data_IF_348552723128
#
_entry.id   IF_348552723128
#
_cell.length_a   1.000
_cell.length_b   1.000
_cell.length_c   1.000
_cell.angle_alpha   90.00
_cell.angle_beta   90.00
_cell.angle_gamma   90.00
#
_symmetry.space_group_name_H-M   'P 1'
#
loop_
_entity.id
_entity.type
_entity.pdbx_description
1 polymer ?
#
# COMPACT_ATOMS: atom_id res chain seq x y z
N UNK A 1 61.12 53.51 11.20
CA UNK A 1 60.13 52.36 11.16
C UNK A 1 58.92 52.77 10.58
N UNK A 2 58.71 52.63 9.53
CA UNK A 2 56.98 52.63 8.78
C UNK A 2 56.14 51.37 8.68
N UNK A 3 55.12 51.94 9.50
CA UNK A 3 53.96 50.73 9.98
C UNK A 3 53.12 50.80 8.78
N UNK A 4 53.38 49.88 8.11
CA UNK A 4 52.40 49.71 6.69
C UNK A 4 51.46 48.88 6.68
N UNK A 5 49.79 49.97 7.08
CA UNK A 5 48.66 49.76 7.53
C UNK A 5 48.54 48.77 6.64
N UNK A 6 48.15 47.52 6.86
CA UNK A 6 47.31 46.79 5.51
C UNK A 6 46.00 47.50 5.31
N UNK A 7 45.47 48.01 4.32
CA UNK A 7 43.73 47.66 3.43
C UNK A 7 43.65 46.52 3.54
N UNK A 8 42.09 46.36 4.48
CA UNK A 8 41.18 45.23 4.37
C UNK A 8 40.45 45.73 3.25
N UNK A 9 40.78 44.57 2.22
CA UNK A 9 39.83 44.33 1.07
C UNK A 9 37.82 44.51 1.67
N UNK A 10 37.64 45.43 1.04
CA UNK A 10 36.13 45.45 1.60
C UNK A 10 35.71 44.30 0.51
N UNK A 11 34.92 43.21 0.59
CA UNK A 11 34.31 42.27 -0.41
C UNK A 11 33.31 42.86 -1.11
N UNK A 12 33.37 42.90 -2.45
CA UNK A 12 32.27 43.36 -3.16
C UNK A 12 30.88 43.05 -2.50
N UNK A 13 29.86 44.12 -3.03
CA UNK A 13 28.34 43.81 -2.50
C UNK A 13 27.74 42.84 -3.21
N UNK A 14 28.05 42.64 -4.27
CA UNK A 14 27.18 41.38 -5.02
C UNK A 14 27.31 40.37 -4.28
N UNK A 15 28.62 39.93 -3.67
CA UNK A 15 29.09 38.48 -2.64
C UNK A 15 28.14 38.64 -1.52
N UNK A 16 27.59 39.80 -0.82
CA UNK A 16 26.68 39.92 0.26
C UNK A 16 25.37 39.41 -0.50
N UNK A 17 25.20 39.92 -1.57
CA UNK A 17 23.75 39.79 -2.39
C UNK A 17 23.60 38.31 -2.17
N UNK A 18 24.29 37.55 -2.83
CA UNK A 18 24.38 36.42 -3.25
C UNK A 18 23.95 35.34 -1.88
N UNK A 19 24.61 35.73 -1.07
CA UNK A 19 24.71 35.03 0.26
C UNK A 19 23.48 35.46 1.19
N UNK A 20 22.99 36.22 0.54
CA UNK A 20 21.05 36.83 1.05
C UNK A 20 20.33 35.78 0.44
N UNK A 21 20.51 35.66 -0.71
CA UNK A 21 20.02 35.15 -1.66
C UNK A 21 20.01 33.65 -1.45
N UNK A 22 21.23 33.04 -1.24
CA UNK A 22 21.16 31.69 -0.98
C UNK A 22 20.84 31.25 0.27
N UNK A 23 20.71 32.13 1.13
CA UNK A 23 20.53 31.83 2.82
C UNK A 23 18.67 31.97 2.51
N UNK A 24 17.75 33.08 1.74
CA UNK A 24 17.09 32.83 1.68
C UNK A 24 16.12 31.55 1.07
N UNK A 25 16.84 31.36 -0.29
CA UNK A 25 16.52 29.92 -0.96
C UNK A 25 16.71 28.77 -0.24
N UNK A 26 17.82 28.38 0.98
CA UNK A 26 17.81 27.73 1.64
C UNK A 26 16.51 27.70 3.07
N UNK A 27 16.23 28.69 3.65
CA UNK A 27 15.33 28.94 4.45
C UNK A 27 14.40 28.39 4.08
N UNK A 28 13.55 29.13 2.39
CA UNK A 28 12.49 28.19 2.13
C UNK A 28 12.41 26.81 2.02
N UNK A 29 13.46 26.29 1.55
CA UNK A 29 13.61 25.30 1.25
C UNK A 29 13.72 24.46 2.36
N UNK A 30 14.25 24.34 3.22
CA UNK A 30 14.01 24.14 4.53
C UNK A 30 12.98 24.01 5.40
N UNK A 31 11.79 25.22 5.33
CA UNK A 31 10.88 25.13 5.77
C UNK A 31 10.47 24.27 4.83
N UNK A 32 9.87 24.07 3.62
CA UNK A 32 8.79 23.52 3.10
C UNK A 32 9.38 21.94 3.10
N UNK A 33 11.12 21.65 2.89
CA UNK A 33 10.89 19.99 3.74
C UNK A 33 10.53 19.54 5.11
N UNK A 34 10.48 20.66 5.51
CA UNK A 34 10.35 20.67 7.34
C UNK A 34 8.77 20.14 7.22
N UNK A 35 7.75 20.92 6.90
CA UNK A 35 6.51 20.60 6.45
C UNK A 35 6.23 19.77 5.85
N UNK A 36 7.00 18.92 4.99
CA UNK A 36 6.41 17.97 4.20
C UNK A 36 6.69 17.04 5.12
N UNK A 37 7.80 16.77 6.09
CA UNK A 37 8.29 15.58 6.81
C UNK A 37 7.18 15.81 8.20
N UNK A 38 6.46 17.07 8.44
CA UNK A 38 5.42 17.13 9.42
C UNK A 38 4.20 16.64 8.89
N UNK A 39 3.66 16.90 7.67
CA UNK A 39 2.82 16.13 7.15
C UNK A 39 2.64 14.49 6.65
N UNK A 40 3.90 14.10 6.79
CA UNK A 40 4.28 12.74 5.97
C UNK A 40 3.94 12.03 7.48
N UNK A 41 4.84 12.81 8.56
CA UNK A 41 4.44 11.73 10.09
C UNK A 41 3.24 12.06 10.02
N UNK A 42 2.66 12.84 10.45
CA UNK A 42 0.73 13.16 10.83
C UNK A 42 0.22 12.03 10.52
N UNK A 43 0.67 11.77 9.10
CA UNK A 43 -0.36 10.51 8.28
C UNK A 43 -0.07 9.68 8.53
N UNK A 44 1.48 8.64 8.99
CA UNK A 44 1.81 7.58 9.44
C UNK A 44 1.13 7.93 10.98
N UNK A 45 1.07 9.08 12.36
CA UNK A 45 0.77 8.63 13.32
C UNK A 45 -0.71 8.10 13.13
N UNK A 46 -1.85 8.66 12.06
CA UNK A 46 -2.89 8.22 12.10
C UNK A 46 -3.11 7.03 11.70
N UNK A 47 -2.38 6.40 10.61
CA UNK A 47 -2.26 5.12 10.46
C UNK A 47 -2.30 3.98 11.57
N UNK A 48 -0.83 4.91 12.76
CA UNK A 48 -0.64 3.97 14.02
C UNK A 48 -1.62 4.01 15.10
N UNK A 49 -2.58 5.39 14.74
CA UNK A 49 -3.54 5.15 15.71
C UNK A 49 -5.00 4.23 15.81
N UNK A 50 -5.42 3.99 13.87
CA UNK A 50 -6.13 3.07 13.53
C UNK A 50 -5.82 1.90 13.99
N UNK A 51 -4.26 1.32 14.19
CA UNK A 51 -4.21 0.35 14.37
C UNK A 51 -3.86 -0.14 15.53
N UNK A 52 -3.84 1.14 16.21
CA UNK A 52 -4.15 0.84 18.05
C UNK A 52 -5.38 0.63 18.36
N UNK A 53 -6.39 1.67 17.98
CA UNK A 53 -7.21 1.46 18.15
C UNK A 53 -8.44 0.17 17.61
N UNK A 54 -7.86 -0.37 16.39
CA UNK A 54 -8.29 -1.97 15.98
C UNK A 54 -7.87 -2.87 16.86
N UNK A 55 -6.71 -2.94 17.87
CA UNK A 55 -6.24 -3.84 18.62
C UNK A 55 -6.56 -4.02 20.01
N UNK A 56 -7.29 -2.28 20.50
CA UNK A 56 -8.14 -2.46 21.36
C UNK A 56 -9.41 -2.90 21.47
N UNK A 57 -10.25 -2.60 20.01
CA UNK A 57 -11.30 -3.58 19.76
C UNK A 57 -10.99 -4.55 20.06
N UNK A 58 -9.78 -5.72 19.56
CA UNK A 58 -9.72 -7.22 19.63
C UNK A 58 -9.77 -7.48 20.62
N UNK A 59 -9.16 -6.82 21.83
CA UNK A 59 -9.06 -7.07 23.13
C UNK A 59 -10.44 -7.40 23.72
N UNK A 60 -11.18 -6.44 23.35
CA UNK A 60 -12.50 -5.75 24.08
C UNK A 60 -13.12 -6.72 23.31
N UNK A 61 -13.23 -7.77 22.03
CA UNK A 61 -14.24 -8.77 21.75
C UNK A 61 -13.97 -9.94 21.71
N UNK A 62 -12.67 -10.30 21.96
CA UNK A 62 -12.10 -11.57 22.05
C UNK A 62 -13.05 -13.10 22.66
N UNK A 63 -13.58 -13.63 22.04
CA UNK A 63 -13.99 -14.57 22.93
C UNK A 63 -13.07 -15.63 23.81
N UNK A 64 -13.29 -15.25 24.99
CA UNK A 64 -12.74 -16.05 26.02
C UNK A 64 -12.75 -17.62 25.86
N UNK A 65 -13.02 -18.37 24.64
CA UNK A 65 -13.32 -19.85 24.20
C UNK A 65 -12.40 -20.59 23.15
N UNK A 66 -11.47 -19.62 22.95
CA UNK A 66 -10.54 -20.60 21.69
C UNK A 66 -9.22 -21.07 21.66
N UNK A 67 -9.25 -21.97 23.39
CA UNK A 67 -8.04 -22.92 23.53
C UNK A 67 -8.59 -23.95 24.09
N UNK A 68 -9.38 -24.29 23.64
CA UNK A 68 -9.46 -25.78 23.53
C UNK A 68 -9.89 -26.96 22.31
N UNK A 69 -9.03 -27.10 21.49
CA UNK A 69 -8.92 -28.09 20.72
C UNK A 69 -7.29 -28.19 20.89
N UNK A 70 -7.02 -29.62 21.46
CA UNK A 70 -5.80 -30.50 21.33
C UNK A 70 -5.53 -31.56 20.02
N UNK A 71 -4.84 -30.91 19.14
CA UNK A 71 -4.94 -32.01 18.05
C UNK A 71 -2.85 -31.82 18.03
N UNK A 72 -2.17 -32.81 17.08
CA UNK A 72 -0.82 -32.58 17.18
C UNK A 72 0.31 -31.38 16.99
N UNK A 73 1.06 -31.24 17.46
CA UNK A 73 2.00 -29.82 17.49
C UNK A 73 1.59 -29.37 16.77
N UNK A 74 1.84 -29.57 15.62
CA UNK A 74 1.72 -29.15 14.11
C UNK A 74 0.58 -28.43 13.93
N UNK A 75 -0.49 -28.94 14.07
CA UNK A 75 -1.72 -28.41 13.94
C UNK A 75 -2.40 -27.18 14.91
N UNK A 76 -2.03 -27.11 16.28
CA UNK A 76 -2.07 -26.59 17.60
C UNK A 76 -1.46 -25.06 17.07
N UNK A 77 -0.15 -25.26 16.56
CA UNK A 77 0.69 -23.99 16.09
C UNK A 77 -0.41 -23.03 14.85
N UNK A 78 -0.84 -23.55 13.94
CA UNK A 78 -1.34 -23.55 13.03
C UNK A 78 -2.83 -22.77 13.59
N UNK A 79 -3.37 -23.40 14.46
CA UNK A 79 -4.90 -23.29 15.35
C UNK A 79 -4.60 -22.29 15.65
N UNK A 80 -3.37 -21.52 16.61
CA UNK A 80 -3.26 -20.76 17.62
C UNK A 80 -2.99 -19.42 16.45
N UNK A 81 -2.15 -19.82 15.93
CA UNK A 81 -2.24 -18.40 14.59
C UNK A 81 -3.30 -17.79 13.83
N UNK A 82 -4.24 -19.00 13.24
CA UNK A 82 -5.64 -18.30 13.16
C UNK A 82 -6.43 -17.92 13.92
N UNK A 83 -6.30 -18.35 15.63
CA UNK A 83 -7.18 -17.80 16.30
C UNK A 83 -6.69 -16.45 16.55
N UNK A 84 -5.39 -15.66 15.90
CA UNK A 84 -4.85 -14.97 16.48
C UNK A 84 -5.21 -13.64 14.92
N UNK A 85 -5.28 -14.48 13.67
CA UNK A 85 -5.97 -13.74 12.80
C UNK A 85 -7.20 -13.31 12.75
N UNK A 86 -8.07 -14.49 13.10
CA UNK A 86 -9.58 -14.14 13.68
C UNK A 86 -9.69 -12.73 14.35
N UNK A 87 -8.72 -12.87 16.04
CA UNK A 87 -9.09 -11.69 16.44
C UNK A 87 -8.66 -10.24 16.15
N UNK A 88 -7.26 -10.42 15.46
CA UNK A 88 -7.18 -9.05 14.45
C UNK A 88 -8.01 -8.44 13.36
N UNK A 89 -8.54 -9.65 13.13
CA UNK A 89 -9.82 -9.49 11.71
C UNK A 89 -10.77 -8.67 12.35
N UNK A 90 -11.34 -9.08 13.80
CA UNK A 90 -12.20 -8.74 14.62
C UNK A 90 -12.32 -7.33 15.22
N UNK A 91 -11.11 -6.57 15.30
CA UNK A 91 -10.48 -5.64 15.78
C UNK A 91 -11.09 -4.70 14.37
N UNK A 92 -10.00 -5.20 13.18
CA UNK A 92 -10.36 -4.20 12.12
C UNK A 92 -12.07 -3.68 11.67
N UNK A 93 -12.63 -4.95 11.61
CA UNK A 93 -14.30 -4.90 11.21
C UNK A 93 -14.45 -3.54 12.20
N UNK A 94 -14.12 -3.47 13.18
CA UNK A 94 -14.84 -2.12 14.15
C UNK A 94 -14.37 -0.77 13.32
N UNK A 95 -13.14 -0.44 12.79
CA UNK A 95 -12.67 0.54 12.14
C UNK A 95 -14.54 0.93 10.90
N UNK A 96 -15.13 0.07 10.71
CA UNK A 96 -16.39 0.35 9.81
C UNK A 96 -17.53 1.46 10.96
N UNK A 97 -17.46 1.77 11.81
CA UNK A 97 -17.91 2.50 13.46
C UNK A 97 -17.55 3.89 12.83
N UNK A 98 -15.72 3.86 12.56
CA UNK A 98 -15.14 5.30 12.63
C UNK A 98 -15.22 5.93 10.89
N UNK A 99 -15.48 5.09 9.58
CA UNK A 99 -15.81 5.24 8.44
C UNK A 99 -16.29 4.47 7.92
N UNK A 100 -17.36 4.96 7.23
CA UNK A 100 -18.51 3.88 6.40
C UNK A 100 -18.21 3.69 5.61
N UNK A 101 -16.95 4.50 4.25
CA UNK A 101 -16.66 3.81 3.71
C UNK A 101 -15.40 2.47 3.78
N UNK A 102 -14.83 2.10 4.81
CA UNK A 102 -13.87 1.21 5.42
C UNK A 102 -14.47 0.31 4.96
N UNK A 103 -13.76 -0.87 4.05
CA UNK A 103 -13.94 -2.23 3.43
C UNK A 103 -13.18 -3.49 4.01
N UNK A 104 -11.76 -3.02 4.28
CA UNK A 104 -11.13 -3.44 4.67
C UNK A 104 -9.34 -3.52 5.31
N UNK A 105 -8.91 -4.08 5.91
CA UNK A 105 -7.11 -3.74 5.86
C UNK A 105 -6.42 -4.60 5.60
N UNK A 106 -5.44 -3.80 4.53
CA UNK A 106 -4.53 -4.62 4.03
C UNK A 106 -3.13 -4.43 4.80
N UNK A 107 -2.43 -6.04 4.49
CA UNK A 107 -0.94 -6.39 5.40
C UNK A 107 -0.45 -7.05 4.32
N UNK A 108 1.27 -6.75 4.58
CA UNK A 108 2.04 -7.52 3.77
C UNK A 108 2.89 -7.80 5.32
N UNK A 109 2.94 -9.20 6.28
CA UNK A 109 3.77 -9.24 7.34
C UNK A 109 5.02 -8.60 6.98
N UNK A 110 5.78 -8.03 7.89
CA UNK A 110 7.02 -7.75 8.44
C UNK A 110 7.70 -6.49 7.05
N UNK A 111 6.41 -6.03 6.60
CA UNK A 111 6.93 -4.98 5.54
C UNK A 111 6.26 -3.62 6.47
N UNK A 112 6.12 -2.41 5.69
CA UNK A 112 5.13 -1.51 6.03
C UNK A 112 4.06 -1.06 5.50
N UNK A 113 3.85 -2.05 4.41
CA UNK A 113 2.08 -2.01 4.42
C UNK A 113 1.15 -2.28 5.32
N UNK A 114 0.37 -1.74 5.82
CA UNK A 114 -0.32 -2.19 7.05
C UNK A 114 -1.24 -0.80 6.86
N UNK A 115 -1.99 -0.99 6.25
CA UNK A 115 -3.41 0.12 6.13
C UNK A 115 -4.68 -0.52 6.06
N UNK A 116 -5.75 0.52 6.22
CA UNK A 116 -7.16 0.38 5.72
C UNK A 116 -7.27 0.66 5.10
N UNK A 117 -8.32 0.05 4.25
CA UNK A 117 -8.65 0.08 2.42
C UNK A 117 -10.06 0.70 2.78
N UNK A 118 -10.43 1.66 1.67
CA UNK A 118 -11.47 2.34 1.32
C UNK A 118 -12.25 2.03 0.28
N UNK A 119 -13.57 2.19 0.18
CA UNK A 119 -14.56 2.37 -0.96
C UNK A 119 -15.06 3.17 -0.80
N UNK A 120 -15.70 4.42 -1.97
CA UNK A 120 -16.88 5.33 -2.25
C UNK A 120 -17.19 5.03 -3.52
N UNK A 121 -18.73 4.34 -3.76
CA UNK A 121 -18.76 3.77 -4.83
C UNK A 121 -19.56 5.09 -6.10
N UNK A 122 -19.59 6.35 -5.30
CA UNK A 122 -20.22 7.49 -5.57
C UNK A 122 -18.80 8.38 -6.04
N UNK A 123 -17.60 7.89 -5.90
CA UNK A 123 -16.99 8.89 -6.32
C UNK A 123 -15.51 7.85 -6.18
N UNK A 124 -15.07 7.04 -6.69
CA UNK A 124 -13.84 6.05 -6.34
C UNK A 124 -12.82 6.46 -6.26
N UNK A 125 -11.94 7.71 -6.86
CA UNK A 125 -10.88 8.25 -6.42
C UNK A 125 -11.10 9.49 -5.54
N UNK A 126 -12.15 9.88 -4.04
CA UNK A 126 -12.22 10.33 -3.44
C UNK A 126 -11.16 10.26 -2.38
N UNK A 127 -10.53 8.92 -2.21
CA UNK A 127 -9.15 8.38 -1.18
C UNK A 127 -8.23 8.55 -1.78
N UNK A 128 -7.72 9.10 -3.17
CA UNK A 128 -6.70 9.53 -3.79
C UNK A 128 -6.00 10.31 -2.96
N UNK A 129 -6.37 11.91 -2.30
CA UNK A 129 -5.78 12.50 -1.32
C UNK A 129 -6.63 12.48 0.06
N UNK A 130 -6.79 11.94 0.19
CA UNK A 130 -7.88 12.16 1.65
C UNK A 130 -7.65 10.99 3.01
N UNK A 131 -7.16 11.21 3.90
CA UNK A 131 -7.11 10.45 4.62
C UNK A 131 -8.37 9.37 5.20
N UNK A 132 -7.99 8.66 5.78
CA UNK A 132 -9.22 7.68 6.60
C UNK A 132 -10.43 8.65 7.09
N UNK A 133 -10.20 9.75 7.82
CA UNK A 133 -11.19 10.35 8.66
C UNK A 133 -12.04 11.56 7.85
N UNK A 134 -11.32 11.01 6.02
CA UNK A 134 -11.75 12.37 4.72
C UNK A 134 -10.96 13.49 4.73
N UNK A 135 -9.99 13.96 5.63
CA UNK A 135 -9.41 15.66 5.81
C UNK A 135 -8.45 15.33 4.39
N UNK A 136 -7.61 16.11 3.90
CA UNK A 136 -6.54 16.38 3.28
C UNK A 136 -5.57 15.41 3.22
N UNK A 137 -5.11 14.43 2.38
CA UNK A 137 -3.91 13.84 2.74
C UNK A 137 -2.91 13.97 1.33
N UNK A 138 -2.13 13.95 1.33
CA UNK A 138 -0.83 13.76 0.50
C UNK A 138 -0.50 12.85 0.24
N UNK A 139 -0.69 11.51 0.88
CA UNK A 139 -0.49 10.27 0.55
C UNK A 139 -1.87 9.12 0.43
N UNK A 140 -2.99 9.94 0.89
CA UNK A 140 -4.32 9.34 0.75
C UNK A 140 -4.15 7.95 1.45
N UNK A 141 -5.37 7.46 1.31
CA UNK A 141 -5.53 6.03 1.59
C UNK A 141 -6.13 5.15 0.47
N UNK A 142 -5.26 3.86 0.77
CA UNK A 142 -5.84 2.80 -0.52
C UNK A 142 -7.05 2.50 -0.24
N UNK A 143 -7.44 2.34 -1.70
CA UNK A 143 -8.67 2.34 -1.97
C UNK A 143 -8.84 1.35 -2.84
N UNK A 144 -10.61 0.97 -3.13
CA UNK A 144 -10.66 0.09 -4.37
C UNK A 144 -11.16 0.31 -5.64
N UNK A 145 -10.31 -0.10 -6.82
CA UNK A 145 -10.95 -0.19 -7.98
C UNK A 145 -12.14 0.19 -8.00
N UNK A 146 -12.66 0.55 -8.98
CA UNK A 146 -13.95 1.11 -9.22
C UNK A 146 -14.76 0.40 -9.59
N UNK A 147 -14.55 -0.92 -10.44
CA UNK A 147 -15.47 -1.91 -10.29
C UNK A 147 -15.04 -2.93 -9.65
N UNK A 148 -13.98 -3.15 -8.37
CA UNK A 148 -13.91 -4.00 -7.63
C UNK A 148 -14.95 -3.94 -6.52
N UNK A 149 -15.24 -4.99 -5.99
CA UNK A 149 -15.84 -5.41 -4.50
C UNK A 149 -14.58 -6.83 -3.93
N UNK A 150 -15.35 -6.52 -2.35
CA UNK A 150 -14.18 -7.45 -1.55
C UNK A 150 -14.47 -8.86 -1.70
N UNK A 151 -15.30 -9.22 -2.76
CA UNK A 151 -16.59 -10.61 -2.85
C UNK A 151 -15.75 -10.65 -4.68
N UNK A 152 -15.38 -9.91 -5.48
CA UNK A 152 -15.55 -9.87 -6.71
C UNK A 152 -14.24 -10.85 -7.67
N UNK A 153 -14.17 -11.13 -8.48
CA UNK A 153 -13.42 -12.64 -8.98
C UNK A 153 -11.94 -11.83 -9.27
N UNK A 154 -11.67 -10.32 -9.41
CA UNK A 154 -10.66 -9.50 -9.45
C UNK A 154 -11.00 -8.50 -8.82
N UNK A 155 -9.90 -8.26 -7.62
CA UNK A 155 -10.24 -6.69 -6.95
C UNK A 155 -8.42 -6.14 -7.15
N UNK A 156 -8.47 -4.67 -7.55
CA UNK A 156 -7.76 -3.79 -7.24
C UNK A 156 -7.60 -3.05 -5.87
N UNK A 157 -6.25 -2.93 -5.30
CA UNK A 157 -6.40 -2.21 -4.04
C UNK A 157 -5.48 -1.12 -4.64
N UNK A 158 -5.51 0.76 -5.55
CA UNK A 158 -4.59 1.40 -5.30
C UNK A 158 -3.84 1.93 -4.55
N UNK A 159 -3.07 2.78 -4.25
CA UNK A 159 -2.41 3.36 -3.36
C UNK A 159 -0.96 4.03 -3.66
N UNK A 160 -0.88 5.10 -3.14
CA UNK A 160 0.46 6.18 -3.89
C UNK A 160 2.05 5.19 -3.29
N UNK A 161 2.45 5.56 -4.50
CA UNK A 161 4.07 5.49 -4.53
C UNK A 161 4.79 6.55 -3.56
N UNK A 162 4.71 6.54 -2.40
CA UNK A 162 5.45 7.31 -1.15
C UNK A 162 7.13 7.20 -1.44
N UNK A 163 7.94 8.29 -1.77
CA UNK A 163 8.82 8.24 -1.45
C UNK A 163 9.65 8.01 0.00
N UNK A 164 9.20 8.34 1.06
CA UNK A 164 9.10 7.96 2.24
C UNK A 164 8.98 6.31 2.30
N UNK A 165 8.13 5.90 1.75
CA UNK A 165 7.61 4.32 1.89
C UNK A 165 7.06 4.24 2.89
N UNK A 166 6.27 5.23 2.41
CA UNK A 166 4.57 4.91 3.05
C UNK A 166 3.52 4.43 2.02
N UNK A 167 2.39 3.88 2.55
CA UNK A 167 1.12 3.75 1.50
C UNK A 167 1.84 2.72 0.37
N UNK A 168 1.77 2.33 -0.77
CA UNK A 168 2.78 1.60 -1.76
C UNK A 168 3.80 1.70 -1.70
N UNK A 169 4.54 2.36 -1.06
CA UNK A 169 6.24 3.54 -1.95
C UNK A 169 7.21 2.08 -1.06
N UNK A 170 6.67 0.63 -0.88
CA UNK A 170 8.01 -0.34 -0.53
C UNK A 170 7.20 -1.43 -1.31
N UNK A 171 6.48 -1.23 -2.67
CA UNK A 171 5.61 -2.36 -3.55
C UNK A 171 6.35 -2.53 -4.62
N UNK A 172 7.44 -1.26 -4.73
CA UNK A 172 8.48 -1.84 -5.79
C UNK A 172 9.61 -2.36 -5.44
N UNK A 173 9.87 -3.11 -4.62
CA UNK A 173 10.84 -4.24 -3.32
C UNK A 173 10.09 -5.58 -4.27
N UNK A 174 9.45 -5.66 -4.66
CA UNK A 174 8.76 -6.94 -5.29
C UNK A 174 9.38 -7.02 -6.37
N UNK A 175 10.41 -6.14 -7.36
CA UNK A 175 10.85 -6.24 -8.37
C UNK A 175 12.41 -7.13 -8.15
N UNK A 176 12.57 -7.48 -7.38
CA UNK A 176 12.97 -8.57 -6.59
C UNK A 176 12.87 -9.93 -6.24
N UNK A 177 12.92 -10.79 -6.75
CA UNK A 177 12.85 -12.34 -6.35
C UNK A 177 12.96 -12.56 -4.48
N UNK A 178 14.35 -12.28 -4.38
CA UNK A 178 14.50 -12.51 -3.62
C UNK A 178 13.20 -11.32 -2.27
N UNK A 179 12.93 -10.65 -2.19
CA UNK A 179 12.00 -9.75 -1.55
C UNK A 179 10.71 -10.61 -1.55
N UNK A 180 10.15 -10.88 -2.52
CA UNK A 180 8.91 -11.82 -3.20
C UNK A 180 9.26 -13.05 -2.13
N UNK A 181 10.22 -13.67 -2.21
CA UNK A 181 10.61 -15.15 -1.17
C UNK A 181 10.58 -14.75 0.55
N UNK A 182 10.78 -13.26 0.34
CA UNK A 182 10.76 -13.25 2.27
C UNK A 182 9.33 -12.76 2.90
N UNK A 183 8.56 -12.30 1.37
CA UNK A 183 7.16 -11.34 1.72
C UNK A 183 6.36 -12.28 0.47
N UNK A 184 5.90 -13.55 0.64
CA UNK A 184 4.77 -14.09 -0.10
C UNK A 184 3.70 -13.77 -0.29
N UNK A 185 3.03 -13.19 1.01
CA UNK A 185 2.00 -13.68 1.40
C UNK A 185 1.30 -11.94 1.38
N UNK A 186 0.14 -11.49 1.02
CA UNK A 186 -0.58 -10.50 1.57
C UNK A 186 -2.24 -10.82 2.35
N UNK A 187 -2.13 -10.32 3.22
CA UNK A 187 -3.35 -10.51 4.38
C UNK A 187 -4.36 -9.59 3.93
N UNK A 188 -5.99 -9.95 3.69
CA UNK A 188 -6.71 -8.59 3.22
C UNK A 188 -7.83 -9.17 4.47
N UNK A 189 -8.13 -8.22 5.46
CA UNK A 189 -9.02 -8.51 6.42
C UNK A 189 -10.47 -7.40 5.99
N UNK A 190 -11.25 -8.65 6.19
CA UNK A 190 -12.64 -7.98 5.40
C UNK A 190 -13.74 -8.44 6.16
N UNK A 191 -14.26 -7.82 6.62
CA UNK A 191 -15.74 -7.80 7.62
C UNK A 191 -15.84 -9.03 8.74
N UNK A 192 -14.34 -8.81 9.15
CA UNK A 192 -13.89 -9.46 10.57
C UNK A 192 -13.65 -11.20 9.92
N UNK A 193 -12.59 -10.98 9.09
CA UNK A 193 -12.19 -12.40 8.29
C UNK A 193 -11.00 -12.55 8.17
N UNK A 194 -10.26 -12.88 7.85
CA UNK A 194 -8.82 -12.67 7.75
C UNK A 194 -8.89 -13.65 6.23
N UNK A 195 -8.59 -13.31 5.35
CA UNK A 195 -8.09 -13.92 4.03
C UNK A 195 -6.76 -13.47 3.62
N UNK A 196 -6.39 -14.96 2.84
CA UNK A 196 -4.73 -14.68 2.64
C UNK A 196 -4.63 -14.90 1.76
N UNK A 197 -3.37 -14.20 0.83
CA UNK A 197 -3.33 -14.67 -0.41
C UNK A 197 -1.93 -14.46 -0.92
N UNK A 198 -1.56 -15.65 -2.33
CA UNK A 198 -0.31 -15.98 -2.14
C UNK A 198 -0.14 -14.71 -3.35
N UNK A 199 1.30 -13.76 -3.31
CA UNK A 199 1.89 -13.36 -4.54
C UNK A 199 2.78 -14.19 -5.40
N UNK A 200 1.63 -13.99 -6.93
CA UNK A 200 2.26 -15.14 -8.00
C UNK A 200 2.95 -14.63 -8.99
N UNK A 201 2.72 -12.83 -8.97
CA UNK A 201 3.60 -12.07 -10.43
C UNK A 201 3.55 -10.83 -9.76
N UNK A 202 4.84 -10.29 -10.33
CA UNK A 202 5.22 -8.60 -10.04
C UNK A 202 5.07 -7.85 -11.64
N UNK A 203 4.59 -6.77 -11.72
CA UNK A 203 4.62 -6.56 -13.08
C UNK A 203 5.41 -5.09 -12.90
N UNK A 204 6.13 -4.34 -13.96
CA UNK A 204 6.34 -2.98 -14.05
C UNK A 204 5.30 -2.81 -15.78
N UNK A 205 4.54 -2.25 -15.52
CA UNK A 205 3.48 -1.43 -16.94
C UNK A 205 3.26 -0.21 -16.57
N UNK A 206 2.31 0.69 -17.44
CA UNK A 206 1.20 1.83 -17.63
C UNK A 206 0.29 1.84 -18.08
N UNK A 207 -0.40 2.90 -17.34
CA UNK A 207 -1.30 3.12 -18.46
C UNK A 207 -1.51 3.73 -19.64
N UNK A 208 -2.89 3.34 -20.38
CA UNK A 208 -2.19 3.60 -21.69
C UNK A 208 -3.19 4.23 -22.22
N UNK A 209 -2.93 5.49 -23.03
CA UNK A 209 -3.99 5.92 -23.74
C UNK A 209 -5.21 5.17 -24.04
N UNK A 210 -5.97 6.16 -24.85
CA UNK A 210 -7.24 4.80 -26.03
C UNK A 210 -6.36 4.52 -26.93
N UNK A 211 -5.86 5.70 -27.81
CA UNK A 211 -5.19 5.06 -29.06
C UNK A 211 -3.86 4.31 -28.88
N UNK A 212 -3.28 3.98 -27.93
CA UNK A 212 -2.07 3.28 -27.07
C UNK A 212 -2.67 1.39 -27.40
N UNK A 213 -1.76 0.99 -28.50
CA UNK A 213 -1.78 -0.64 -28.12
C UNK A 213 -1.32 -1.28 -26.71
N UNK A 214 -1.68 -1.73 -26.34
CA UNK A 214 -1.33 -3.05 -25.32
C UNK A 214 -2.58 -3.61 -24.12
N UNK A 215 -2.26 -3.96 -23.20
CA UNK A 215 -2.53 -4.44 -22.19
C UNK A 215 -2.75 -3.72 -21.44
N UNK A 216 -4.42 -3.77 -20.80
CA UNK A 216 -4.79 -2.62 -20.01
C UNK A 216 -5.72 -3.29 -18.54
N UNK A 217 -4.41 -4.18 -17.74
CA UNK A 217 -4.86 -4.95 -16.42
C UNK A 217 -6.16 -4.47 -15.71
N UNK A 218 -6.07 -3.14 -15.61
CA UNK A 218 -7.25 -2.69 -14.89
C UNK A 218 -8.39 -2.47 -15.56
N UNK A 219 -8.60 -3.27 -16.54
CA UNK A 219 -9.95 -3.37 -17.55
C UNK A 219 -10.47 -4.92 -16.58
N UNK A 220 -9.17 -5.79 -15.98
CA UNK A 220 -9.77 -6.56 -15.43
C UNK A 220 -10.36 -6.76 -14.12
N UNK A 221 -10.86 -5.45 -13.67
CA UNK A 221 -11.52 -5.23 -12.43
C UNK A 221 -12.70 -5.57 -12.37
N UNK A 222 -13.25 -6.28 -10.84
CA UNK A 222 -14.22 -6.96 -10.89
C UNK A 222 -14.62 -7.87 -11.16
N UNK A 223 -16.05 -8.74 -11.39
CA UNK A 223 -16.28 -10.09 -11.86
C UNK A 223 -15.76 -9.88 -13.22
N UNK A 224 -15.10 -10.62 -13.97
CA UNK A 224 -15.02 -11.40 -14.93
C UNK A 224 -15.14 -12.51 -15.44
N UNK A 225 -15.06 -12.78 -16.88
CA UNK A 225 -15.71 -14.37 -17.27
C UNK A 225 -14.04 -15.20 -17.13
N UNK A 226 -14.69 -16.45 -17.24
CA UNK A 226 -12.76 -16.99 -17.17
C UNK A 226 -11.88 -17.17 -18.34
N UNK A 227 -12.48 -16.80 -19.48
CA UNK A 227 -11.42 -16.21 -20.66
C UNK A 227 -10.82 -14.98 -20.57
N UNK A 228 -11.27 -14.35 -20.04
CA UNK A 228 -10.40 -12.81 -19.44
C UNK A 228 -9.77 -12.61 -18.36
N UNK A 229 -9.89 -13.71 -17.25
CA UNK A 229 -9.27 -14.43 -16.05
C UNK A 229 -7.96 -14.93 -16.74
N UNK A 230 -8.03 -15.95 -17.49
CA UNK A 230 -7.32 -16.72 -18.01
C UNK A 230 -5.89 -15.92 -18.80
N UNK A 231 -6.40 -14.58 -19.64
CA UNK A 231 -5.99 -13.71 -20.37
C UNK A 231 -4.86 -13.09 -19.28
N UNK A 232 -6.00 -12.30 -18.43
CA UNK A 232 -5.04 -11.87 -17.29
C UNK A 232 -4.13 -12.45 -16.32
N UNK A 233 -4.09 -13.85 -15.91
CA UNK A 233 -3.13 -14.17 -15.24
C UNK A 233 -2.14 -14.87 -16.23
N UNK A 234 -2.14 -15.11 -17.57
CA UNK A 234 -1.26 -15.43 -18.42
C UNK A 234 -0.24 -14.02 -18.75
N UNK A 235 -1.15 -12.75 -18.67
CA UNK A 235 -0.61 -11.59 -19.09
C UNK A 235 0.69 -11.01 -17.79
N UNK A 236 0.04 -11.64 -16.49
CA UNK A 236 0.77 -11.25 -15.29
C UNK A 236 2.01 -12.23 -14.88
N UNK A 237 1.99 -13.15 -15.16
CA UNK A 237 2.81 -13.94 -14.97
C UNK A 237 3.95 -13.78 -16.37
N UNK A 238 3.97 -13.84 -17.54
CA UNK A 238 4.33 -13.51 -18.92
C UNK A 238 4.81 -12.35 -18.81
N UNK A 239 4.99 -11.51 -18.17
CA UNK A 239 5.92 -9.90 -17.72
C UNK A 239 5.97 -9.66 -16.25
N UNK A 240 5.87 -11.17 -15.39
CA UNK A 240 6.55 -10.61 -13.80
C UNK A 240 8.27 -10.83 -14.23
N UNK A 241 8.45 -10.00 -13.48
CA UNK A 241 10.57 -10.22 -13.82
C UNK A 241 10.74 -11.84 -12.76
N UNK A 242 10.17 -12.25 -12.32
CA UNK A 242 10.38 -13.80 -11.72
C UNK A 242 9.20 -14.44 -12.02
N UNK A 243 9.45 -16.10 -12.36
CA UNK A 243 8.45 -17.01 -12.37
C UNK A 243 8.22 -17.85 -10.48
N UNK A 244 7.33 -16.98 -9.81
CA UNK A 244 6.69 -18.07 -8.89
C UNK A 244 6.45 -19.56 -8.40
N UNK A 245 6.02 -20.61 -9.95
CA UNK A 245 5.42 -21.25 -9.89
C UNK A 245 4.02 -21.45 -9.55
N UNK A 246 3.44 -20.76 -8.92
CA UNK A 246 1.91 -20.56 -8.82
C UNK A 246 0.84 -20.01 -9.81
N UNK A 247 0.16 -20.89 -10.54
CA UNK A 247 -0.97 -20.58 -11.00
C UNK A 247 -2.15 -20.49 -10.59
N UNK A 248 -2.44 -19.64 -10.62
CA UNK A 248 -4.04 -19.07 -10.21
C UNK A 248 -5.06 -19.67 -11.21
N UNK A 249 -6.19 -20.64 -10.35
CA UNK A 249 -7.15 -21.15 -11.00
C UNK A 249 -8.52 -20.32 -11.04
N UNK A 250 -9.48 -20.36 -11.79
CA UNK A 250 -10.65 -19.33 -11.88
C UNK A 250 -11.39 -19.09 -10.90
N UNK A 251 -11.37 -20.42 -9.80
CA UNK A 251 -12.06 -20.63 -8.98
C UNK A 251 -11.56 -19.79 -7.70
N UNK A 252 -10.09 -18.86 -8.02
CA UNK A 252 -9.62 -18.33 -7.02
C UNK A 252 -9.90 -16.67 -7.13
N UNK A 253 -9.74 -16.15 -6.33
CA UNK A 253 -10.03 -14.32 -6.55
C UNK A 253 -8.56 -13.59 -6.48
N UNK A 254 -8.32 -12.86 -7.39
CA UNK A 254 -7.51 -12.52 -7.76
C UNK A 254 -7.06 -11.24 -7.02
N UNK A 255 -6.32 -10.68 -6.36
CA UNK A 255 -6.17 -9.41 -5.45
C UNK A 255 -4.67 -8.23 -5.91
N UNK A 256 -4.62 -7.68 -6.76
CA UNK A 256 -3.62 -6.44 -7.50
C UNK A 256 -3.39 -5.64 -6.49
N UNK A 257 -2.46 -4.99 -6.02
CA UNK A 257 -1.88 -4.02 -5.64
C UNK A 257 -1.10 -3.12 -6.28
N UNK A 258 -1.83 -1.90 -6.92
CA UNK A 258 -1.55 -1.17 -7.96
C UNK A 258 -0.97 0.41 -7.44
N UNK A 259 0.35 0.36 -8.03
CA UNK A 259 0.96 1.92 -7.65
C UNK A 259 1.22 2.29 -8.47
N UNK A 260 2.44 3.86 -8.56
CA UNK A 260 2.86 4.35 -9.55
C UNK A 260 3.84 3.76 -9.49
N UNK A 261 4.97 3.69 -10.68
CA UNK A 261 6.32 3.67 -10.76
C UNK A 261 6.83 4.74 -12.07
N UNK A 262 7.52 5.02 -11.46
CA UNK A 262 8.97 6.07 -12.32
C UNK A 262 9.45 5.78 -13.44
N UNK A 263 9.19 4.19 -13.90
CA UNK A 263 9.94 3.98 -14.73
C UNK A 263 9.77 4.49 -16.41
N UNK A 264 8.22 4.95 -16.49
CA UNK A 264 7.77 5.60 -17.69
C UNK A 264 6.97 6.39 -17.00
N UNK A 265 6.47 7.12 -18.01
CA UNK A 265 5.39 8.56 -18.48
C UNK A 265 3.49 7.43 -17.91
N UNK A 266 3.17 7.65 -17.11
CA UNK A 266 2.36 7.11 -16.40
C UNK A 266 2.45 5.25 -16.20
N UNK A 267 3.65 5.47 -16.03
CA UNK A 267 4.09 3.84 -14.96
C UNK A 267 3.26 3.58 -13.96
N UNK A 268 3.31 2.10 -13.91
CA UNK A 268 2.39 1.25 -12.75
C UNK A 268 3.76 0.16 -12.28
N UNK A 269 3.34 -0.06 -10.93
CA UNK A 269 4.00 -1.39 -10.54
C UNK A 269 2.93 -2.20 -9.70
N UNK A 270 2.50 -3.26 -10.41
CA UNK A 270 1.26 -4.32 -9.79
C UNK A 270 1.93 -5.72 -9.08
N UNK A 271 1.31 -5.55 -7.85
CA UNK A 271 1.54 -7.18 -7.45
C UNK A 271 0.33 -8.31 -7.56
N UNK A 272 0.40 -8.85 -8.20
CA UNK A 272 -0.91 -9.80 -7.85
C UNK A 272 -0.64 -11.21 -7.19
N UNK A 273 -1.78 -11.44 -6.72
CA UNK A 273 -1.73 -12.32 -5.63
C UNK A 273 -3.23 -13.37 -6.01
N UNK A 274 -3.33 -14.51 -5.68
CA UNK A 274 -4.35 -15.37 -5.28
C UNK A 274 -4.94 -15.81 -4.43
N UNK A 275 -5.97 -16.00 -3.97
CA UNK A 275 -6.33 -15.94 -2.69
C UNK A 275 -6.47 -17.86 -2.05
N UNK A 276 -5.88 -17.85 -1.40
CA UNK A 276 -5.83 -19.46 -0.75
C UNK A 276 -6.92 -19.48 0.27
N UNK A 277 -7.38 -20.78 0.01
CA UNK A 277 -7.92 -21.68 1.24
C UNK A 277 -7.60 -21.46 2.66
N UNK A 278 -8.37 -20.93 3.68
CA UNK A 278 -8.08 -20.94 5.20
C UNK A 278 -8.03 -22.29 5.70
N UNK A 279 -7.79 -22.53 6.90
CA UNK A 279 -7.61 -23.81 7.30
C UNK A 279 -8.69 -23.68 8.00
#
# INVERSE_FOLDING_TARGET
MAEGKKKQKKSPWWYKLGILVFGAVFCVSAFMAGRDYLAAKKEADAFDSLSKLAADYAEEKAPADLTESAGETTDQEKAAEWAELLKEAAGYAALKNENPDYVGWIRIPNTRIDYPVVDRESDPEYYLHRAFDGSKSFGGTPFLGEASGVDTKCLIIYGHNMKNGSIFGTLDSYKKADYWKEHPIVRFYVDGEPRTYEVFAAVETQVLYEDEDGFRYYRYDGDIPEEEYDELVTWLRGHSDYDTEIVPEYEDQILMLSTCSYHTKNGRFVVAARRVAEP
#
